data_IF_151632199769
#
_entry.id   IF_151632199769
#
_cell.length_a   1.000
_cell.length_b   1.000
_cell.length_c   1.000
_cell.angle_alpha   90.00
_cell.angle_beta   90.00
_cell.angle_gamma   90.00
#
_symmetry.space_group_name_H-M   'P 1'
#
loop_
_entity.id
_entity.type
_entity.pdbx_description
1 polymer ?
#
# COMPACT_ATOMS: atom_id res chain seq x y z
N UNK A 1 -3.04 -2.28 9.71
CA UNK A 1 -3.67 -2.56 7.91
C UNK A 1 -5.18 -1.70 7.72
N UNK A 2 -5.11 -1.02 6.73
CA UNK A 2 -6.75 -0.71 6.82
C UNK A 2 -7.15 -1.05 5.25
N UNK A 3 -8.45 -1.16 5.20
CA UNK A 3 -9.06 -1.18 4.13
C UNK A 3 -10.10 -0.42 3.56
N UNK A 4 -9.92 0.33 2.45
CA UNK A 4 -10.67 1.19 1.68
C UNK A 4 -11.05 1.01 0.63
N UNK A 5 -12.61 1.72 -0.04
CA UNK A 5 -12.81 1.59 -1.07
C UNK A 5 -11.97 2.23 -2.19
N UNK A 6 -11.79 2.14 -3.07
CA UNK A 6 -11.32 3.12 -4.23
C UNK A 6 -12.18 4.64 -4.42
N UNK A 7 -13.12 4.43 -4.29
CA UNK A 7 -14.48 5.66 -4.09
C UNK A 7 -13.89 6.54 -3.26
N UNK A 8 -13.42 5.82 -1.74
CA UNK A 8 -12.58 6.99 -0.80
C UNK A 8 -11.32 7.54 -1.07
N UNK A 9 -10.65 7.11 -1.98
CA UNK A 9 -9.45 7.28 -2.11
C UNK A 9 -8.91 8.10 -3.50
N UNK A 10 -9.76 8.13 -4.13
CA UNK A 10 -9.75 9.11 -5.30
C UNK A 10 -9.18 10.59 -5.19
N UNK A 11 -9.45 11.52 -4.26
CA UNK A 11 -9.25 12.59 -3.18
C UNK A 11 -8.63 12.52 -2.28
N UNK A 12 -8.00 11.55 -1.60
CA UNK A 12 -7.16 11.24 -0.44
C UNK A 12 -6.28 10.13 -0.94
N UNK A 13 -5.75 10.56 -2.18
CA UNK A 13 -4.56 9.64 -2.84
C UNK A 13 -3.16 9.95 -1.48
N UNK A 14 -3.16 11.14 -1.55
CA UNK A 14 -1.82 12.03 -0.93
C UNK A 14 -1.65 11.68 0.36
N UNK A 15 -2.91 11.93 1.63
CA UNK A 15 -3.13 11.35 2.29
C UNK A 15 -2.34 9.72 3.20
N UNK A 16 -3.18 8.93 2.02
CA UNK A 16 -2.64 7.38 2.18
C UNK A 16 -1.31 7.35 1.79
N UNK A 17 -0.70 7.53 0.92
CA UNK A 17 0.89 7.54 0.69
C UNK A 17 1.55 8.26 2.07
N UNK A 18 0.86 9.31 2.37
CA UNK A 18 1.40 9.97 3.67
C UNK A 18 1.71 8.34 5.04
N UNK A 19 0.20 8.28 5.00
CA UNK A 19 0.32 7.30 6.10
C UNK A 19 0.86 5.86 6.11
N UNK A 20 0.70 5.40 4.44
CA UNK A 20 1.91 4.47 4.39
C UNK A 20 3.64 4.37 4.16
N UNK A 21 3.84 5.84 4.41
CA UNK A 21 5.06 5.71 4.65
C UNK A 21 5.70 6.22 6.22
N UNK A 22 4.48 6.67 6.87
CA UNK A 22 4.96 7.31 8.27
C UNK A 22 4.30 6.23 9.02
N UNK A 23 3.01 5.28 9.43
CA UNK A 23 3.20 4.12 10.06
C UNK A 23 3.49 2.96 9.58
N UNK A 24 3.99 2.85 8.21
CA UNK A 24 4.71 1.39 8.01
C UNK A 24 3.41 0.21 7.99
N UNK A 25 1.55 0.62 8.23
CA UNK A 25 1.17 0.21 7.67
C UNK A 25 0.45 -0.33 5.69
N UNK A 26 -0.16 -0.55 5.47
CA UNK A 26 -0.36 -1.07 4.48
C UNK A 26 -2.00 -0.88 4.37
N UNK A 27 -2.01 -0.26 2.81
CA UNK A 27 -4.08 -0.07 2.69
C UNK A 27 -3.83 -1.07 1.53
N UNK A 28 -5.15 -1.60 1.59
CA UNK A 28 -5.92 -2.22 0.64
C UNK A 28 -7.08 -1.63 0.48
N UNK A 29 -7.10 -1.53 -1.37
CA UNK A 29 -7.57 -0.46 -2.01
C UNK A 29 -9.06 -1.86 -2.76
N UNK A 30 -10.06 -1.60 -2.29
CA UNK A 30 -11.40 -2.31 -2.92
C UNK A 30 -11.78 -1.68 -4.04
N UNK A 31 -11.60 -2.15 -5.12
CA UNK A 31 -11.77 -1.97 -6.40
C UNK A 31 -13.50 -2.53 -7.11
N UNK A 32 -14.25 -1.84 -7.64
CA UNK A 32 -15.44 -2.63 -7.75
C UNK A 32 -15.53 -3.77 -9.63
N UNK A 33 -14.79 -2.73 -10.11
CA UNK A 33 -14.72 -3.66 -11.58
C UNK A 33 -13.11 -3.78 -11.96
N UNK A 34 -12.19 -4.24 -10.64
CA UNK A 34 -10.97 -4.65 -10.66
C UNK A 34 -10.62 -5.36 -9.27
N UNK A 35 -9.66 -6.18 -9.70
CA UNK A 35 -8.83 -6.92 -8.50
C UNK A 35 -8.61 -5.68 -7.49
N UNK A 36 -8.49 -6.25 -5.86
CA UNK A 36 -7.83 -5.49 -5.00
C UNK A 36 -6.65 -4.54 -5.06
N UNK A 37 -5.86 -4.15 -4.69
CA UNK A 37 -4.53 -3.35 -4.99
C UNK A 37 -3.89 -3.20 -3.31
N UNK A 38 -2.83 -2.87 -2.92
CA UNK A 38 -2.29 -2.93 -1.83
C UNK A 38 -1.60 -1.67 -2.18
N UNK A 39 -1.54 -0.55 -0.97
CA UNK A 39 -0.58 0.52 -1.47
C UNK A 39 0.28 0.39 0.39
N UNK A 40 1.54 0.31 0.06
CA UNK A 40 2.54 0.44 1.22
C UNK A 40 3.79 1.29 0.73
N UNK A 41 4.70 1.82 1.42
CA UNK A 41 5.94 2.29 1.57
C UNK A 41 6.95 1.75 0.82
N UNK A 42 7.93 1.64 0.02
CA UNK A 42 9.12 1.27 -0.89
C UNK A 42 9.75 0.62 0.60
N UNK A 43 10.08 0.98 1.19
CA UNK A 43 10.92 0.72 2.45
C UNK A 43 9.96 -0.66 3.13
N UNK A 44 8.82 -0.48 3.05
CA UNK A 44 8.55 -1.57 3.42
C UNK A 44 8.23 -2.67 2.91
N UNK A 45 8.45 -2.44 1.48
CA UNK A 45 7.88 -3.58 0.52
C UNK A 45 9.58 -4.46 0.54
N UNK A 46 10.53 -3.43 0.18
CA UNK A 46 11.90 -4.63 0.56
C UNK A 46 11.94 -5.05 1.34
N UNK A 47 11.60 -4.39 2.54
CA UNK A 47 11.91 -5.59 4.03
C UNK A 47 11.25 -7.10 3.66
N UNK A 48 10.03 -7.05 2.86
CA UNK A 48 9.70 -8.26 2.60
C UNK A 48 10.30 -9.48 1.80
N UNK A 49 10.97 -8.73 0.78
CA UNK A 49 11.40 -9.23 -0.45
C UNK A 49 12.70 -10.09 0.28
N UNK A 50 13.22 -11.51 -0.20
CA UNK A 50 14.38 -12.37 0.60
C UNK A 50 15.52 -11.50 0.19
N UNK A 51 16.70 -11.67 0.78
CA UNK A 51 17.83 -10.68 1.04
C UNK A 51 18.12 -11.41 -0.68
N UNK A 52 18.89 -10.31 -1.71
CA UNK A 52 18.99 -11.14 -3.34
C UNK A 52 20.54 -12.06 -2.79
N UNK A 53 20.55 -12.85 -2.74
CA UNK A 53 21.59 -14.24 -2.52
C UNK A 53 22.47 -13.49 -3.33
N UNK A 54 23.69 -13.41 -2.50
CA UNK A 54 24.40 -12.72 -3.82
C UNK A 54 25.31 -14.14 -4.28
N UNK A 55 24.99 -14.34 -5.11
CA UNK A 55 25.32 -15.76 -6.23
C UNK A 55 27.52 -15.37 -6.33
#
# INVERSE_FOLDING_TARGET
MKIVNFIEVNNKLETILDSAIEDSEYTVIIREDADPAVVMSLNYFNSLLPPRSSA
#
